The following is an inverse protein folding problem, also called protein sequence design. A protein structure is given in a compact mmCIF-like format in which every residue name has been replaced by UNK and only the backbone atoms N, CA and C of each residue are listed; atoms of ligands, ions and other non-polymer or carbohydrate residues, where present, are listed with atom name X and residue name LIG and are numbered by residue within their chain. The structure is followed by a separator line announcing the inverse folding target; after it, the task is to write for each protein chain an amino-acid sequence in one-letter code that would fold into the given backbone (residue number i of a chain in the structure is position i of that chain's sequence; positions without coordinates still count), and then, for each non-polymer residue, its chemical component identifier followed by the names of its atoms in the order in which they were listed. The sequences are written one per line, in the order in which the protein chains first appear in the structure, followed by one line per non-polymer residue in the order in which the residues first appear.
data_IF_458640613553
#
_entry.id   IF_458640613553
#
_cell.length_a   1.000
_cell.length_b   1.000
_cell.length_c   1.000
_cell.angle_alpha   90.00
_cell.angle_beta   90.00
_cell.angle_gamma   90.00
#
_symmetry.space_group_name_H-M   'P 1'
#
loop_
_entity.id
_entity.type
_entity.pdbx_description
1 polymer ?
#
# COMPACT_ATOMS: atom_id res chain seq x y z
N UNK A 1 25.50 -50.53 -1.08
CA UNK A 1 25.61 -51.76 -1.78
C UNK A 1 24.89 -51.74 -3.03
N UNK A 2 25.64 -51.87 -4.15
CA UNK A 2 25.49 -51.26 -5.76
C UNK A 2 23.79 -52.37 -6.05
N UNK A 3 22.67 -52.04 -5.92
CA UNK A 3 21.56 -53.02 -6.34
C UNK A 3 21.07 -52.50 -8.01
N UNK A 4 20.76 -53.77 -8.09
CA UNK A 4 20.39 -53.12 -9.76
C UNK A 4 19.08 -54.02 -10.13
N UNK A 5 18.24 -53.17 -11.02
CA UNK A 5 16.54 -53.50 -11.41
C UNK A 5 16.65 -54.21 -12.68
N UNK A 6 16.35 -55.45 -12.93
CA UNK A 6 16.48 -55.77 -14.14
C UNK A 6 14.77 -55.17 -14.84
N UNK A 7 14.81 -54.94 -16.04
CA UNK A 7 13.06 -54.69 -16.58
C UNK A 7 13.83 -55.72 -17.77
N UNK A 8 12.89 -56.65 -18.57
CA UNK A 8 13.65 -57.28 -19.68
C UNK A 8 15.12 -57.40 -19.74
N UNK A 9 15.67 -56.70 -21.08
CA UNK A 9 16.90 -57.26 -21.24
C UNK A 9 18.15 -56.10 -20.91
N UNK A 10 17.14 -54.74 -20.09
CA UNK A 10 18.00 -53.81 -19.32
C UNK A 10 18.52 -53.73 -18.06
N UNK A 11 19.59 -53.45 -17.54
CA UNK A 11 19.46 -53.46 -16.09
C UNK A 11 19.64 -51.88 -15.97
N UNK A 12 19.19 -51.63 -14.91
CA UNK A 12 18.92 -50.19 -14.26
C UNK A 12 19.83 -49.98 -13.11
N UNK A 13 20.34 -49.03 -12.26
CA UNK A 13 21.01 -49.06 -11.47
C UNK A 13 19.90 -48.80 -10.57
N UNK A 14 20.01 -49.54 -9.22
CA UNK A 14 18.46 -49.09 -8.26
C UNK A 14 19.03 -48.46 -7.93
N UNK A 15 18.67 -47.43 -7.12
CA UNK A 15 19.18 -45.73 -6.48
C UNK A 15 19.35 -46.77 -5.08
N UNK A 16 20.61 -46.68 -4.50
CA UNK A 16 20.89 -47.39 -3.33
C UNK A 16 20.12 -46.52 -2.28
N UNK A 17 18.92 -47.18 -1.43
CA UNK A 17 18.51 -46.86 -0.97
C UNK A 17 19.07 -46.47 0.10
N UNK A 18 20.08 -46.69 0.75
CA UNK A 18 21.26 -46.86 1.67
C UNK A 18 20.36 -45.63 2.65
N UNK A 19 19.09 -45.31 3.06
CA UNK A 19 18.72 -44.64 4.29
C UNK A 19 19.01 -45.36 5.37
N UNK A 20 19.78 -43.71 6.21
CA UNK A 20 19.59 -43.65 7.57
C UNK A 20 18.03 -43.06 8.00
N UNK A 21 17.37 -43.98 8.53
CA UNK A 21 15.92 -43.69 9.12
C UNK A 21 15.89 -42.66 10.83
N UNK A 22 15.55 -41.03 10.26
CA UNK A 22 15.12 -40.56 11.20
C UNK A 22 13.75 -40.17 11.81
N UNK A 23 13.72 -39.83 13.48
CA UNK A 23 12.44 -40.16 13.66
C UNK A 23 11.96 -38.70 13.73
N UNK A 24 12.88 -37.33 13.51
CA UNK A 24 12.96 -36.05 12.85
C UNK A 24 13.39 -35.27 11.73
N UNK A 25 12.73 -34.73 11.41
CA UNK A 25 13.59 -33.87 10.08
C UNK A 25 14.48 -32.59 11.44
N UNK A 26 15.94 -32.48 10.76
CA UNK A 26 16.54 -31.51 11.44
C UNK A 26 16.15 -30.52 11.15
N UNK A 27 16.47 -29.42 12.01
CA UNK A 27 16.06 -28.10 12.16
C UNK A 27 17.23 -27.24 10.59
N UNK A 28 16.06 -27.08 9.78
CA UNK A 28 16.86 -26.37 8.80
C UNK A 28 15.91 -25.75 7.54
N UNK A 29 16.19 -25.36 6.13
CA UNK A 29 15.72 -24.70 5.51
C UNK A 29 15.36 -26.06 4.60
N UNK A 30 14.45 -26.44 4.06
CA UNK A 30 13.83 -27.43 2.54
C UNK A 30 13.22 -26.88 1.33
N UNK A 31 13.22 -27.02 0.60
CA UNK A 31 12.61 -27.09 -0.82
C UNK A 31 11.37 -28.35 -0.72
N UNK A 32 9.86 -27.74 -1.12
CA UNK A 32 9.09 -28.60 -1.44
C UNK A 32 9.44 -29.23 -2.87
N UNK A 33 9.39 -30.28 -2.63
CA UNK A 33 9.44 -30.83 -4.70
C UNK A 33 8.46 -31.97 -4.83
N UNK A 34 8.51 -32.33 -6.03
CA UNK A 34 7.05 -32.92 -6.41
C UNK A 34 7.79 -34.14 -7.31
N UNK A 35 7.79 -35.51 -7.53
CA UNK A 35 8.29 -35.86 -8.26
C UNK A 35 7.17 -36.82 -8.57
N UNK A 36 6.74 -37.73 -9.93
CA UNK A 36 5.53 -38.83 -10.47
C UNK A 36 5.91 -39.85 -9.52
N UNK A 37 7.09 -40.49 -9.40
CA UNK A 37 6.92 -41.77 -8.47
C UNK A 37 7.12 -41.82 -7.53
N UNK A 38 7.92 -40.87 -7.06
CA UNK A 38 7.95 -40.73 -5.48
C UNK A 38 7.21 -40.02 -4.36
N UNK A 39 6.18 -39.20 -5.29
CA UNK A 39 5.25 -38.49 -4.67
C UNK A 39 5.96 -37.09 -3.82
N UNK A 40 5.46 -35.96 -2.90
CA UNK A 40 6.22 -35.26 -2.24
C UNK A 40 7.35 -35.46 -1.47
N UNK A 41 8.67 -34.41 -1.23
CA UNK A 41 9.90 -34.71 -0.84
C UNK A 41 10.03 -33.40 -0.51
N UNK A 42 10.95 -33.30 0.60
CA UNK A 42 11.86 -32.22 0.90
C UNK A 42 13.31 -32.53 0.53
N UNK A 43 13.62 -31.49 -0.19
CA UNK A 43 15.42 -31.57 -0.23
C UNK A 43 15.67 -30.32 0.54
N UNK A 44 17.17 -30.69 0.87
CA UNK A 44 17.58 -29.47 1.92
C UNK A 44 18.45 -28.35 0.98
N UNK A 45 18.27 -27.10 1.52
CA UNK A 45 18.54 -25.97 0.77
C UNK A 45 19.37 -25.26 1.53
N UNK A 46 20.03 -23.85 0.97
CA UNK A 46 20.70 -23.00 1.68
C UNK A 46 19.92 -22.15 2.81
N UNK A 47 20.33 -21.74 3.69
CA UNK A 47 19.59 -20.81 4.65
C UNK A 47 19.44 -19.33 4.13
N UNK A 48 18.03 -18.69 4.18
CA UNK A 48 17.63 -17.79 3.90
C UNK A 48 18.58 -16.62 4.40
N UNK A 49 19.21 -15.45 3.41
CA UNK A 49 20.14 -14.37 4.21
C UNK A 49 19.34 -13.11 4.95
N UNK A 50 19.47 -13.02 5.54
CA UNK A 50 18.91 -11.47 6.16
C UNK A 50 19.95 -10.20 5.46
N UNK A 51 19.64 -9.49 5.46
CA UNK A 51 20.51 -8.11 5.52
C UNK A 51 20.89 -7.44 6.64
N UNK A 52 21.96 -7.15 6.98
CA UNK A 52 22.71 -6.89 8.02
C UNK A 52 21.90 -5.88 9.11
N UNK A 53 21.51 -4.95 8.66
CA UNK A 53 20.37 -3.65 9.45
C UNK A 53 19.48 -3.51 8.24
N UNK A 54 18.12 -3.57 9.17
CA UNK A 54 16.80 -3.66 8.84
C UNK A 54 16.69 -1.94 9.43
N UNK A 55 15.46 -0.99 8.59
CA UNK A 55 15.30 0.21 9.21
C UNK A 55 13.92 0.49 9.13
N UNK A 56 13.75 1.27 10.15
CA UNK A 56 12.36 1.72 10.69
C UNK A 56 11.67 0.43 11.07
N UNK A 57 10.24 -0.18 10.65
CA UNK A 57 9.76 -0.78 11.56
C UNK A 57 9.36 -2.03 10.99
N UNK A 58 10.58 -2.50 9.91
CA UNK A 58 10.42 -3.79 9.03
C UNK A 58 10.57 -5.11 9.94
N UNK A 59 10.19 -4.85 11.54
CA UNK A 59 10.17 -6.41 12.09
C UNK A 59 8.90 -6.47 12.87
N UNK A 60 8.15 -5.26 13.18
CA UNK A 60 7.48 -4.66 14.10
C UNK A 60 6.34 -5.74 14.73
N UNK A 61 6.39 -6.71 13.84
CA UNK A 61 4.93 -7.62 13.56
C UNK A 61 5.77 -9.05 14.01
N UNK A 62 6.83 -8.89 14.20
CA UNK A 62 7.56 -10.46 14.26
C UNK A 62 7.17 -10.88 15.87
N UNK A 63 7.42 -10.79 16.45
CA UNK A 63 6.98 -11.03 18.01
C UNK A 63 5.35 -11.63 18.33
N UNK A 64 4.79 -10.70 18.14
CA UNK A 64 3.14 -10.93 17.79
C UNK A 64 3.03 -12.25 16.83
N UNK A 65 3.55 -12.73 15.88
CA UNK A 65 3.01 -13.27 14.22
C UNK A 65 3.50 -14.82 15.58
N UNK A 66 4.63 -14.82 16.06
CA UNK A 66 5.41 -15.80 16.81
C UNK A 66 4.68 -16.33 17.72
N UNK A 67 3.77 -15.26 19.03
CA UNK A 67 3.16 -15.55 19.62
C UNK A 67 1.98 -16.59 19.54
N UNK A 68 0.95 -15.51 18.42
CA UNK A 68 -0.04 -16.46 17.84
C UNK A 68 0.11 -18.06 17.30
N UNK A 69 1.15 -18.27 16.70
CA UNK A 69 1.31 -19.71 16.19
C UNK A 69 2.02 -20.23 16.78
N UNK A 70 2.63 -19.86 18.31
CA UNK A 70 2.93 -20.95 19.06
C UNK A 70 1.89 -21.29 19.82
N UNK A 71 0.92 -20.50 20.04
CA UNK A 71 -0.47 -20.51 20.93
C UNK A 71 -1.37 -21.65 19.88
N UNK A 72 -1.47 -21.69 18.53
CA UNK A 72 -2.12 -22.20 17.72
C UNK A 72 -1.59 -23.88 17.27
N UNK A 73 -1.57 -24.59 18.02
CA UNK A 73 -0.79 -25.70 17.84
C UNK A 73 -2.02 -27.12 16.99
N UNK A 74 -3.28 -27.11 16.95
CA UNK A 74 -4.17 -27.77 16.26
C UNK A 74 -4.49 -26.98 15.06
N UNK A 75 -3.92 -26.10 14.34
CA UNK A 75 -4.64 -25.20 13.01
C UNK A 75 -3.63 -24.01 12.51
N UNK A 76 -3.68 -24.66 10.93
CA UNK A 76 -2.93 -23.82 10.96
C UNK A 76 -2.64 -22.42 10.91
N UNK A 77 -1.68 -21.47 10.96
CA UNK A 77 -1.35 -20.17 10.88
C UNK A 77 -1.00 -19.77 9.57
N UNK A 78 -2.01 -18.39 9.22
CA UNK A 78 -1.55 -17.96 8.11
C UNK A 78 -1.65 -16.24 8.17
N UNK A 79 -0.21 -15.99 7.63
CA UNK A 79 -0.04 -14.20 7.33
C UNK A 79 0.06 -14.36 6.43
N UNK A 80 -1.02 -12.77 6.04
CA UNK A 80 -0.42 -12.49 4.32
C UNK A 80 -0.25 -11.18 4.40
N UNK A 81 1.38 -10.89 3.53
CA UNK A 81 2.18 -9.57 3.94
C UNK A 81 1.57 -9.43 2.35
N UNK A 82 0.87 -8.09 2.29
CA UNK A 82 0.73 -7.29 0.78
C UNK A 82 1.41 -5.91 0.39
N UNK A 83 1.74 -5.23 -0.30
CA UNK A 83 2.02 -4.55 -0.79
C UNK A 83 2.89 -4.44 -2.17
N UNK A 84 3.55 -3.02 -2.66
CA UNK A 84 4.33 -3.43 -3.78
C UNK A 84 5.82 -4.00 -3.98
N UNK A 85 6.49 -4.29 -5.03
CA UNK A 85 7.82 -4.56 -4.91
C UNK A 85 8.68 -3.84 -3.91
N UNK A 86 9.79 -4.25 -3.24
CA UNK A 86 10.63 -3.53 -2.45
C UNK A 86 10.25 -2.91 -0.74
N UNK A 87 9.10 -3.17 -0.40
CA UNK A 87 8.46 -2.41 0.61
C UNK A 87 8.62 -2.94 1.74
N UNK A 88 9.21 -3.99 2.05
CA UNK A 88 9.98 -5.48 3.05
C UNK A 88 9.41 -6.59 3.37
N UNK A 89 8.20 -6.91 2.52
CA UNK A 89 7.67 -7.81 3.12
C UNK A 89 8.35 -9.51 2.84
N UNK A 90 9.23 -9.47 2.36
CA UNK A 90 9.87 -10.65 2.15
C UNK A 90 10.98 -10.25 3.09
N UNK A 91 11.39 -9.45 3.83
CA UNK A 91 12.00 -8.86 4.88
C UNK A 91 11.58 -9.82 5.81
N UNK A 92 10.84 -9.61 6.20
CA UNK A 92 9.87 -9.90 7.52
C UNK A 92 9.60 -11.49 7.53
N UNK A 93 9.24 -12.05 6.34
CA UNK A 93 9.30 -13.25 6.09
C UNK A 93 10.32 -14.32 6.37
N UNK A 94 11.52 -13.76 5.57
CA UNK A 94 13.13 -13.99 5.77
C UNK A 94 13.08 -14.20 7.04
N UNK A 95 13.02 -13.39 7.75
CA UNK A 95 13.34 -12.89 9.59
C UNK A 95 12.68 -14.11 10.43
N UNK A 96 11.11 -14.05 9.87
CA UNK A 96 10.40 -15.05 10.81
C UNK A 96 10.81 -16.69 10.63
N UNK A 97 11.76 -17.03 9.18
CA UNK A 97 11.60 -18.23 8.97
C UNK A 97 13.13 -18.38 9.63
N UNK A 98 14.36 -17.58 9.54
CA UNK A 98 15.48 -17.83 9.85
C UNK A 98 15.69 -17.96 11.64
N UNK A 99 14.60 -16.52 12.42
CA UNK A 99 14.91 -17.13 13.76
C UNK A 99 14.21 -18.57 13.96
N UNK A 100 12.67 -18.89 13.23
CA UNK A 100 12.39 -19.86 13.78
C UNK A 100 13.23 -20.90 13.63
N UNK A 101 13.71 -21.28 12.21
CA UNK A 101 14.93 -22.37 12.19
C UNK A 101 15.98 -22.31 12.92
N UNK A 102 16.64 -20.99 13.89
CA UNK A 102 17.58 -21.16 14.95
C UNK A 102 16.87 -21.58 16.24
N UNK A 103 15.45 -21.45 16.55
CA UNK A 103 14.62 -22.31 17.31
C UNK A 103 14.69 -23.58 17.11
N UNK A 104 15.21 -24.50 16.23
CA UNK A 104 14.74 -25.72 15.77
C UNK A 104 13.87 -26.57 14.93
N UNK A 105 13.35 -24.90 14.44
CA UNK A 105 11.83 -25.04 13.78
C UNK A 105 12.48 -25.76 12.23
N UNK A 106 11.68 -25.89 11.25
CA UNK A 106 11.66 -27.05 9.77
C UNK A 106 11.27 -25.22 9.28
N UNK A 107 11.96 -24.82 8.04
CA UNK A 107 11.23 -23.98 7.27
C UNK A 107 11.03 -24.45 5.52
N UNK A 108 9.81 -24.65 5.07
CA UNK A 108 9.76 -25.04 3.88
C UNK A 108 9.40 -24.01 3.10
N UNK A 109 10.72 -24.36 2.01
CA UNK A 109 10.37 -23.23 1.04
C UNK A 109 9.71 -23.49 -0.50
N UNK A 110 8.79 -22.87 -0.64
CA UNK A 110 7.97 -23.84 -1.86
C UNK A 110 7.60 -22.60 -3.05
N UNK A 111 8.03 -22.79 -3.86
CA UNK A 111 8.23 -22.18 -5.26
C UNK A 111 7.03 -22.62 -6.45
N UNK A 112 6.52 -23.63 -5.73
CA UNK A 112 5.68 -23.89 -7.24
C UNK A 112 4.04 -24.18 -6.50
N UNK A 113 3.31 -24.04 -7.33
CA UNK A 113 1.78 -24.15 -7.21
C UNK A 113 1.30 -25.51 -6.94
N UNK A 114 1.50 -26.61 -5.24
CA UNK A 114 0.95 -27.67 -5.03
C UNK A 114 -0.23 -27.59 -4.65
N UNK A 115 -0.87 -28.62 -5.17
CA UNK A 115 -2.51 -28.04 -4.59
C UNK A 115 -2.93 -29.90 -4.43
N UNK A 116 -3.84 -30.18 -3.78
CA UNK A 116 -4.66 -31.69 -3.95
C UNK A 116 -4.67 -32.47 -2.41
N UNK A 117 -5.04 -33.62 -2.46
CA UNK A 117 -4.75 -34.53 -1.11
C UNK A 117 -3.31 -34.61 -0.93
N UNK A 118 -2.62 -34.70 -1.85
CA UNK A 118 -1.48 -35.78 -1.77
C UNK A 118 -0.58 -35.00 -1.29
N UNK A 119 -0.61 -33.97 -1.95
CA UNK A 119 0.05 -32.24 -1.34
C UNK A 119 -0.58 -32.21 0.22
N UNK A 120 -1.39 -32.22 0.70
CA UNK A 120 -2.36 -31.42 2.33
C UNK A 120 -1.98 -32.79 3.25
N UNK A 121 -2.02 -34.00 2.62
CA UNK A 121 -1.62 -35.33 3.82
C UNK A 121 -0.22 -35.56 3.47
N UNK A 122 0.65 -34.86 2.33
CA UNK A 122 2.53 -34.71 2.98
C UNK A 122 2.77 -33.89 3.87
N UNK A 123 2.05 -32.45 4.26
CA UNK A 123 2.02 -31.56 4.91
C UNK A 123 1.77 -32.13 6.49
N UNK A 124 0.53 -32.85 6.55
CA UNK A 124 -0.25 -33.60 7.94
C UNK A 124 0.69 -34.65 8.12
N UNK A 125 1.36 -35.44 7.26
CA UNK A 125 2.31 -36.28 7.87
C UNK A 125 3.54 -35.46 8.97
N UNK A 126 4.02 -34.33 8.19
CA UNK A 126 5.47 -33.73 9.08
C UNK A 126 4.50 -32.92 10.44
N UNK A 127 4.69 -33.83 11.58
CA UNK A 127 3.84 -33.75 12.61
C UNK A 127 4.64 -32.16 13.59
N UNK A 128 5.92 -32.14 12.84
CA UNK A 128 7.17 -31.02 13.70
C UNK A 128 6.80 -30.13 12.86
N UNK A 129 6.57 -28.90 14.19
CA UNK A 129 6.24 -27.62 14.22
C UNK A 129 7.00 -27.39 12.99
N UNK A 130 6.33 -26.52 11.78
CA UNK A 130 6.95 -25.54 10.17
C UNK A 130 6.34 -24.26 9.75
N UNK A 131 7.25 -24.07 9.36
CA UNK A 131 7.05 -22.47 8.56
C UNK A 131 6.84 -23.26 6.91
N UNK A 132 5.95 -22.83 6.33
CA UNK A 132 5.69 -22.76 4.85
C UNK A 132 5.76 -21.43 4.60
N UNK A 133 6.56 -21.26 3.61
CA UNK A 133 6.96 -20.06 3.13
C UNK A 133 6.96 -19.98 1.90
N UNK A 134 5.77 -19.16 0.58
CA UNK A 134 5.01 -18.84 -0.66
C UNK A 134 5.49 -17.41 -0.50
N UNK A 135 6.71 -17.15 -1.69
CA UNK A 135 7.50 -15.84 -1.73
C UNK A 135 6.41 -15.36 -3.00
N UNK A 136 5.89 -14.55 -3.51
CA UNK A 136 5.04 -13.97 -4.73
C UNK A 136 4.15 -14.92 -4.81
N UNK A 137 2.97 -15.57 -3.90
CA UNK A 137 1.91 -15.77 -3.51
C UNK A 137 1.21 -15.62 -5.29
N UNK A 138 0.93 -14.72 -5.18
CA UNK A 138 0.52 -14.31 -6.45
C UNK A 138 0.66 -14.25 -7.72
N UNK A 139 1.99 -14.54 -7.83
CA UNK A 139 2.50 -15.06 -9.26
C UNK A 139 2.50 -16.82 -9.18
N UNK A 140 2.75 -17.24 -7.64
CA UNK A 140 2.51 -18.86 -8.09
C UNK A 140 1.11 -19.47 -7.73
N UNK A 141 0.21 -19.19 -7.39
CA UNK A 141 -1.39 -19.25 -7.62
C UNK A 141 -2.05 -18.63 -8.36
N UNK A 142 -1.44 -19.19 -9.85
CA UNK A 142 -2.49 -18.56 -11.01
C UNK A 142 -3.86 -18.55 -11.36
N UNK A 143 -3.76 -19.85 -11.28
CA UNK A 143 -5.09 -20.45 -11.46
C UNK A 143 -6.46 -20.21 -10.03
N UNK A 144 -7.75 -19.92 -10.61
CA UNK A 144 -8.83 -20.25 -9.31
C UNK A 144 -8.95 -21.16 -8.63
N UNK A 145 -8.60 -22.51 -9.11
CA UNK A 145 -8.68 -23.85 -8.67
C UNK A 145 -7.68 -23.78 -7.79
N UNK A 146 -6.30 -23.27 -7.97
CA UNK A 146 -5.40 -23.71 -7.27
C UNK A 146 -5.55 -23.04 -6.05
N UNK A 147 -6.33 -21.98 -6.12
CA UNK A 147 -6.47 -20.68 -5.12
C UNK A 147 -7.52 -21.49 -4.06
N UNK A 148 -7.76 -21.77 -4.46
CA UNK A 148 -9.53 -22.37 -4.15
C UNK A 148 -8.79 -24.11 -3.51
N UNK A 149 -8.04 -24.80 -4.01
CA UNK A 149 -7.84 -25.71 -2.85
C UNK A 149 -6.68 -25.27 -1.97
N UNK A 150 -5.72 -24.24 -2.10
CA UNK A 150 -5.35 -23.32 -1.15
C UNK A 150 -5.89 -22.80 -0.09
N UNK A 151 -7.08 -22.70 0.38
CA UNK A 151 -8.15 -22.10 0.78
C UNK A 151 -8.23 -23.39 1.91
N UNK A 152 -8.84 -24.62 1.16
CA UNK A 152 -9.11 -25.90 1.74
C UNK A 152 -7.78 -26.08 2.81
N UNK A 153 -6.95 -25.85 2.57
CA UNK A 153 -5.89 -26.48 3.57
C UNK A 153 -5.68 -25.11 4.73
N UNK A 154 -5.81 -24.20 4.30
CA UNK A 154 -5.98 -22.84 5.42
C UNK A 154 -7.05 -23.38 6.31
N UNK A 155 -8.15 -23.73 6.17
CA UNK A 155 -9.75 -23.48 6.75
C UNK A 155 -9.50 -24.10 8.03
N UNK A 156 -8.32 -24.62 8.69
CA UNK A 156 -8.45 -25.60 9.87
C UNK A 156 -8.88 -27.01 9.56
N UNK A 157 -9.50 -27.70 8.44
CA UNK A 157 -10.19 -28.91 8.41
C UNK A 157 -8.42 -30.02 8.63
N UNK A 158 -7.50 -29.35 8.36
CA UNK A 158 -6.21 -30.52 8.72
C UNK A 158 -5.65 -30.07 9.44
N UNK A 159 -5.74 -30.79 10.48
CA UNK A 159 -4.68 -30.31 12.05
C UNK A 159 -3.50 -30.20 11.71
N UNK A 160 -2.45 -29.18 11.63
CA UNK A 160 -1.46 -28.98 11.75
C UNK A 160 -0.80 -27.74 12.42
N UNK A 161 0.35 -27.92 12.88
CA UNK A 161 1.17 -26.81 13.48
C UNK A 161 2.06 -26.15 12.36
N UNK A 162 1.35 -25.53 11.85
CA UNK A 162 1.71 -24.86 10.47
C UNK A 162 1.38 -23.73 10.45
N UNK A 163 2.94 -22.42 10.52
CA UNK A 163 2.47 -21.00 9.80
C UNK A 163 2.80 -21.17 8.57
N UNK A 164 1.78 -20.60 7.40
CA UNK A 164 1.93 -20.03 6.64
C UNK A 164 2.60 -18.82 6.28
N UNK A 165 3.22 -18.49 5.54
CA UNK A 165 3.82 -17.35 5.18
C UNK A 165 3.69 -17.04 3.74
N UNK A 166 2.54 -16.17 3.10
CA UNK A 166 2.20 -15.74 1.79
C UNK A 166 2.53 -14.48 1.66
N UNK A 167 3.35 -14.00 0.50
CA UNK A 167 4.05 -12.59 0.24
C UNK A 167 2.80 -12.19 -0.77
N UNK A 168 2.86 -11.26 -1.56
CA UNK A 168 1.69 -10.82 -2.70
C UNK A 168 1.80 -9.60 -3.35
N UNK A 169 2.04 -9.38 -4.49
CA UNK A 169 2.50 -7.89 -4.77
C UNK A 169 0.72 -7.42 -5.27
N UNK A 170 -0.16 -7.85 -5.61
CA UNK A 170 -1.49 -7.77 -6.21
C UNK A 170 -2.59 -7.33 -4.62
N UNK A 171 -3.12 -6.31 -4.96
CA UNK A 171 -4.59 -6.36 -4.02
C UNK A 171 -5.16 -7.37 -3.43
N UNK A 172 -5.12 -7.88 -2.25
CA UNK A 172 -6.07 -9.15 -1.72
C UNK A 172 -7.70 -8.99 -1.84
N UNK A 173 -8.26 -7.54 -1.78
CA UNK A 173 -9.20 -7.09 -2.43
C UNK A 173 -9.78 -7.20 -4.01
N UNK A 174 -8.90 -7.98 -4.46
CA UNK A 174 -8.86 -8.50 -5.95
C UNK A 174 -10.05 -8.96 -6.07
N UNK A 175 -10.72 -9.72 -6.92
CA UNK A 175 -12.01 -10.80 -7.51
C UNK A 175 -11.59 -11.85 -7.24
N UNK A 176 -9.64 -12.09 -7.64
CA UNK A 176 -8.96 -13.35 -7.62
C UNK A 176 -9.18 -13.82 -6.15
N UNK A 177 -8.47 -12.86 -5.20
CA UNK A 177 -8.14 -13.30 -3.58
C UNK A 177 -9.31 -12.71 -2.46
N UNK A 178 -10.48 -12.22 -3.15
CA UNK A 178 -11.26 -11.96 -2.08
C UNK A 178 -11.86 -13.12 -1.00
N UNK A 179 -11.68 -14.18 -0.97
CA UNK A 179 -11.71 -15.23 0.30
C UNK A 179 -10.79 -15.62 1.20
N UNK A 180 -9.42 -14.78 0.37
CA UNK A 180 -9.08 -14.80 1.84
C UNK A 180 -8.62 -13.20 2.51
N UNK A 181 -9.57 -12.53 2.10
CA UNK A 181 -9.74 -10.83 2.57
C UNK A 181 -10.86 -11.12 3.57
N UNK A 182 -11.15 -10.86 5.36
CA UNK A 182 -12.38 -10.84 5.89
C UNK A 182 -12.30 -12.38 6.50
N UNK A 183 -11.56 -13.37 6.36
CA UNK A 183 -11.48 -14.54 7.06
C UNK A 183 -10.42 -14.92 7.61
N UNK A 184 -10.36 -14.22 9.19
CA UNK A 184 -9.16 -14.59 9.98
C UNK A 184 -9.30 -16.51 10.11
N UNK A 185 -10.45 -17.19 9.94
CA UNK A 185 -9.59 -18.53 10.25
C UNK A 185 -9.07 -18.80 9.05
N UNK A 186 -8.55 -18.39 7.98
CA UNK A 186 -7.99 -18.77 7.15
C UNK A 186 -6.81 -17.76 6.63
N UNK A 187 -6.82 -16.79 7.00
CA UNK A 187 -5.73 -15.68 6.93
C UNK A 187 -6.20 -14.88 8.08
N UNK A 188 -4.81 -15.30 9.18
CA UNK A 188 -4.90 -15.29 10.31
C UNK A 188 -4.77 -13.24 10.60
N UNK A 189 -3.39 -13.09 10.30
CA UNK A 189 -3.02 -11.78 9.38
C UNK A 189 -3.07 -11.19 8.67
N UNK A 190 -3.45 -10.08 8.38
CA UNK A 190 -3.44 -9.17 6.81
C UNK A 190 -2.38 -7.96 7.22
N UNK A 191 -1.09 -7.75 6.71
CA UNK A 191 -0.10 -7.26 7.05
C UNK A 191 -0.06 -6.37 5.85
N UNK A 192 -0.51 -4.99 5.91
CA UNK A 192 0.12 -4.38 4.44
C UNK A 192 1.33 -2.97 4.65
N UNK A 193 2.26 -3.45 3.28
CA UNK A 193 3.18 -2.61 3.00
C UNK A 193 2.81 -1.71 2.22
N UNK A 194 3.45 -0.41 3.11
CA UNK A 194 3.15 0.83 2.11
C UNK A 194 4.37 1.27 1.94
N UNK A 195 4.00 2.67 1.13
CA UNK A 195 5.42 3.41 1.18
C UNK A 195 6.47 3.70 2.46
N UNK A 196 7.74 3.76 2.40
CA UNK A 196 8.38 3.53 3.49
C UNK A 196 8.51 5.32 4.02
N UNK A 197 8.35 5.68 5.34
CA UNK A 197 8.22 6.52 6.34
C UNK A 197 8.95 7.30 5.65
N UNK A 198 8.72 8.88 6.06
CA UNK A 198 10.24 10.00 6.33
C UNK A 198 11.58 9.49 7.45
N UNK A 199 10.99 9.52 8.64
CA UNK A 199 11.72 8.84 9.69
C UNK A 199 12.84 7.45 8.87
N UNK A 200 12.33 6.29 8.48
CA UNK A 200 13.02 5.37 7.79
C UNK A 200 14.26 5.77 6.88
N UNK A 201 13.49 7.10 5.86
CA UNK A 201 14.45 7.76 4.54
C UNK A 201 15.43 8.81 5.68
N UNK A 202 15.28 9.33 6.53
CA UNK A 202 16.21 9.73 7.41
C UNK A 202 17.27 9.18 7.57
N UNK A 203 16.43 7.88 8.73
CA UNK A 203 17.68 6.88 9.25
C UNK A 203 18.18 6.32 8.28
N UNK A 204 17.98 6.02 7.24
CA UNK A 204 18.69 4.95 6.33
C UNK A 204 19.96 5.94 5.45
N UNK A 205 19.40 7.25 5.26
CA UNK A 205 20.05 8.39 4.91
C UNK A 205 21.23 9.06 5.37
N UNK A 206 21.09 8.76 7.13
CA UNK A 206 21.87 9.22 7.85
C UNK A 206 22.85 8.41 8.18
N UNK A 207 22.97 6.77 7.69
CA UNK A 207 24.01 5.86 7.91
C UNK A 207 24.59 5.88 6.41
N UNK A 208 24.15 6.27 5.47
CA UNK A 208 24.79 5.55 4.38
C UNK A 208 24.99 7.03 3.48
N UNK A 209 24.28 7.90 3.44
CA UNK A 209 24.99 9.33 2.95
C UNK A 209 26.14 10.02 2.79
N UNK A 210 26.92 10.31 1.82
CA UNK A 210 28.11 11.11 2.15
C UNK A 210 27.78 12.21 2.63
N UNK A 211 26.93 13.46 1.88
CA UNK A 211 26.88 14.37 2.09
C UNK A 211 25.06 14.81 2.35
N UNK A 212 25.18 14.56 4.25
CA UNK A 212 23.89 15.00 5.14
C UNK A 212 22.95 16.00 4.55
N UNK A 213 24.37 17.32 3.76
CA UNK A 213 23.00 18.26 3.37
C UNK A 213 21.86 18.06 2.80
N UNK A 214 22.05 16.84 2.00
CA UNK A 214 21.16 16.68 1.02
C UNK A 214 20.04 15.81 1.33
N UNK A 215 19.70 15.53 2.42
CA UNK A 215 18.84 14.77 2.82
C UNK A 215 17.50 15.79 2.75
N UNK A 216 17.67 16.57 3.24
CA UNK A 216 15.73 17.75 2.60
C UNK A 216 15.92 17.40 1.49
N UNK A 217 16.77 17.56 0.26
CA UNK A 217 16.64 17.62 -0.89
C UNK A 217 15.88 16.35 -1.27
N UNK A 218 16.49 15.28 -1.22
CA UNK A 218 15.74 13.65 -1.09
C UNK A 218 14.45 13.95 -0.45
N UNK A 219 13.73 14.48 0.42
CA UNK A 219 12.58 14.17 1.27
C UNK A 219 12.02 14.97 -0.04
N UNK A 220 12.17 15.84 -0.60
CA UNK A 220 11.14 17.10 -1.13
C UNK A 220 11.18 16.15 -2.33
N UNK A 221 12.73 15.21 -3.46
CA UNK A 221 12.15 14.53 -4.09
C UNK A 221 11.20 13.26 -4.28
N UNK A 222 11.43 12.63 -3.16
CA UNK A 222 10.51 11.47 -2.69
C UNK A 222 9.31 12.22 -2.31
N UNK A 223 8.82 12.94 -2.05
CA UNK A 223 7.66 13.58 -1.96
C UNK A 223 6.59 13.58 -3.26
N UNK A 224 7.25 13.37 -4.34
CA UNK A 224 6.73 13.47 -5.36
C UNK A 224 6.28 11.63 -5.46
N UNK A 225 6.32 11.12 -4.92
CA UNK A 225 5.78 9.44 -5.07
C UNK A 225 4.73 9.58 -4.11
N UNK A 226 3.63 8.66 -4.66
CA UNK A 226 2.48 7.69 -4.05
C UNK A 226 3.40 6.44 -3.59
N UNK A 227 4.43 5.98 -4.30
CA UNK A 227 4.83 4.64 -3.52
C UNK A 227 6.19 4.67 -3.57
N UNK A 228 6.82 5.13 -2.62
CA UNK A 228 8.40 5.05 -2.68
C UNK A 228 8.94 3.26 -1.55
N UNK A 229 9.86 3.27 -2.48
CA UNK A 229 10.08 2.07 -1.08
C UNK A 229 12.25 2.12 -1.12
N UNK A 230 12.45 0.65 -0.37
CA UNK A 230 13.93 1.36 0.11
C UNK A 230 14.32 0.73 -1.06
N UNK A 231 13.93 -0.43 -2.68
CA UNK A 231 15.10 -0.61 -3.16
C UNK A 231 15.44 1.05 -3.78
N UNK A 232 14.26 2.04 -4.33
CA UNK A 232 14.32 3.08 -5.15
C UNK A 232 15.18 3.72 -4.14
N UNK A 233 15.04 4.23 -2.85
CA UNK A 233 15.67 4.94 -2.07
C UNK A 233 17.24 4.46 -1.56
N UNK A 234 17.77 3.28 -2.12
CA UNK A 234 18.81 2.60 -1.97
C UNK A 234 19.93 3.02 -3.00
N UNK A 235 19.16 3.08 -4.54
CA UNK A 235 19.53 3.48 -6.03
C UNK A 235 19.64 4.75 -5.97
N UNK A 236 18.88 5.57 -5.28
CA UNK A 236 18.64 7.13 -5.68
C UNK A 236 19.81 7.39 -4.79
N UNK A 237 20.17 7.31 -3.32
CA UNK A 237 21.34 7.55 -2.27
C UNK A 237 22.79 7.19 -3.12
N UNK A 238 22.57 5.74 -3.92
CA UNK A 238 24.33 5.55 -4.25
C UNK A 238 24.46 6.42 -5.25
N UNK A 239 23.22 7.04 -6.17
CA UNK A 239 23.70 7.63 -7.30
C UNK A 239 24.29 9.12 -6.98
N UNK A 240 23.11 9.81 -5.99
CA UNK A 240 24.04 10.61 -4.94
C UNK A 240 25.34 10.84 -4.61
N UNK A 241 25.89 9.87 -4.06
CA UNK A 241 27.22 9.59 -3.38
C UNK A 241 28.22 9.76 -4.94
N UNK A 242 27.86 8.49 -5.68
CA UNK A 242 28.43 9.11 -6.83
C UNK A 242 28.46 9.91 -7.32
N UNK A 243 27.41 10.76 -7.85
CA UNK A 243 27.49 12.55 -8.57
C UNK A 243 27.90 13.38 -7.32
N UNK A 244 28.53 13.02 -6.12
CA UNK A 244 29.56 14.29 -5.01
C UNK A 244 30.42 15.00 -6.19
N UNK A 245 30.72 16.40 -5.88
CA UNK A 245 31.67 17.46 -6.64
C UNK A 245 30.93 17.78 -8.24
N UNK A 246 29.63 16.99 -7.90
CA UNK A 246 29.60 17.55 -10.23
C UNK A 246 27.88 18.94 -10.16
N UNK A 247 27.93 19.28 -8.99
CA UNK A 247 26.51 20.26 -9.26
C UNK A 247 25.29 19.38 -9.33
N UNK A 248 25.18 18.28 -9.36
CA UNK A 248 23.93 17.41 -9.75
C UNK A 248 22.66 17.63 -8.91
N UNK A 249 21.51 18.44 -9.28
CA UNK A 249 20.38 18.04 -8.11
C UNK A 249 19.59 16.56 -7.71
N UNK A 250 19.49 16.13 -7.27
CA UNK A 250 17.97 14.61 -6.99
C UNK A 250 17.61 14.77 -8.11
N UNK A 251 16.78 16.12 -8.08
CA UNK A 251 16.07 16.12 -9.47
C UNK A 251 16.69 15.92 -10.82
N UNK A 252 17.69 15.78 -10.99
CA UNK A 252 18.46 15.62 -12.09
C UNK A 252 18.78 14.42 -12.32
N UNK A 253 19.42 13.86 -11.00
CA UNK A 253 19.43 12.22 -11.51
C UNK A 253 17.93 11.51 -11.65
N UNK A 254 17.05 12.00 -10.80
CA UNK A 254 15.58 11.58 -11.29
C UNK A 254 15.56 11.06 -12.84
N UNK A 255 15.99 12.62 -13.86
CA UNK A 255 15.59 11.97 -15.33
C UNK A 255 16.20 10.92 -15.87
N UNK A 256 17.35 10.47 -15.32
CA UNK A 256 17.91 9.53 -15.80
C UNK A 256 17.36 8.20 -15.14
N UNK A 257 17.24 7.99 -14.04
CA UNK A 257 17.31 6.85 -12.67
C UNK A 257 15.40 6.19 -13.73
N UNK A 258 15.58 5.03 -13.25
CA UNK A 258 14.31 4.46 -13.15
C UNK A 258 13.05 4.86 -12.03
N UNK A 259 13.56 6.16 -11.66
CA UNK A 259 12.80 6.10 -10.78
C UNK A 259 11.89 7.70 -10.35
N UNK A 260 11.04 7.43 -11.25
CA UNK A 260 9.75 8.44 -11.75
C UNK A 260 9.05 8.77 -11.10
N UNK A 261 8.48 10.14 -10.13
CA UNK A 261 7.14 10.60 -9.63
C UNK A 261 5.77 10.12 -10.73
N UNK A 262 5.38 9.09 -10.10
CA UNK A 262 3.93 9.04 -10.67
C UNK A 262 3.07 9.92 -9.79
N UNK A 263 2.57 11.46 -9.96
CA UNK A 263 1.42 11.63 -9.59
C UNK A 263 0.53 11.24 -10.20
N UNK A 264 -0.17 10.00 -9.62
CA UNK A 264 -1.83 9.74 -10.15
C UNK A 264 -2.34 11.20 -10.15
N UNK A 265 -2.85 11.68 -10.86
CA UNK A 265 -4.17 12.67 -10.97
C UNK A 265 -4.96 12.21 -10.36
N UNK A 266 -5.30 11.23 -10.52
CA UNK A 266 -6.67 10.33 -9.73
C UNK A 266 -6.89 10.02 -8.20
N UNK A 267 -5.74 10.50 -7.62
CA UNK A 267 -5.45 10.28 -5.90
C UNK A 267 -5.25 11.70 -5.41
N UNK A 268 -5.97 12.52 -5.75
CA UNK A 268 -6.09 13.83 -4.45
C UNK A 268 -7.26 14.23 -3.93
N UNK A 269 -7.40 14.19 -2.96
CA UNK A 269 -8.66 14.76 -2.59
C UNK A 269 -8.72 16.15 -2.37
N UNK A 270 -9.75 17.17 -3.06
CA UNK A 270 -9.77 18.15 -2.91
C UNK A 270 -10.53 19.21 -1.89
N UNK A 271 -10.17 19.50 -0.54
CA UNK A 271 -11.35 20.14 -0.07
C UNK A 271 -11.38 21.57 -0.45
N UNK A 272 -12.42 21.50 -0.66
CA UNK A 272 -13.23 22.93 -1.57
C UNK A 272 -14.19 23.99 -0.14
N UNK A 273 -13.79 25.03 -0.12
CA UNK A 273 -14.15 26.41 0.37
C UNK A 273 -14.75 27.38 -0.27
N UNK A 274 -16.07 28.16 -0.02
CA UNK A 274 -16.09 29.25 -0.40
C UNK A 274 -16.79 30.35 0.30
N UNK A 275 -16.38 31.56 0.21
CA UNK A 275 -17.17 32.62 1.24
C UNK A 275 -17.78 33.50 0.15
N UNK A 276 -18.36 34.38 0.52
CA UNK A 276 -18.95 35.51 -0.30
C UNK A 276 -19.50 36.50 1.28
N UNK A 277 -18.98 38.00 0.52
CA UNK A 277 -19.50 39.02 1.52
C UNK A 277 -19.28 38.40 3.18
N UNK A 278 -18.15 37.86 3.67
CA UNK A 278 -17.68 37.18 4.46
C UNK A 278 -18.76 36.15 5.25
N UNK A 279 -19.62 35.26 4.61
CA UNK A 279 -20.12 33.97 4.85
C UNK A 279 -19.61 33.35 4.06
N UNK A 280 -20.01 31.56 4.65
CA UNK A 280 -19.95 30.61 4.44
C UNK A 280 -20.81 30.30 3.05
N UNK A 281 -20.77 30.24 1.78
CA UNK A 281 -21.67 29.56 0.79
C UNK A 281 -20.97 28.32 0.25
N UNK A 282 -20.33 27.64 0.55
CA UNK A 282 -19.76 26.63 0.71
C UNK A 282 -20.40 25.49 -0.58
N UNK A 283 -21.72 25.20 0.53
CA UNK A 283 -22.97 24.14 0.05
C UNK A 283 -23.46 24.61 -1.00
N UNK A 284 -23.72 25.89 -1.53
CA UNK A 284 -24.09 26.38 -2.71
C UNK A 284 -22.97 27.03 -3.86
N UNK A 285 -21.77 27.11 -3.23
CA UNK A 285 -21.26 27.36 -4.63
C UNK A 285 -20.88 26.18 -5.62
N UNK A 286 -20.95 26.69 -6.85
CA UNK A 286 -20.89 25.76 -8.13
C UNK A 286 -19.46 25.90 -7.94
N UNK A 287 -18.47 24.48 -7.85
CA UNK A 287 -16.95 23.81 -7.80
C UNK A 287 -16.43 23.03 -8.92
N UNK A 288 -17.32 23.44 -10.51
CA UNK A 288 -17.21 22.19 -11.24
C UNK A 288 -15.64 22.96 -12.42
N UNK A 289 -15.46 23.91 -12.12
CA UNK A 289 -14.31 24.60 -12.16
C UNK A 289 -13.10 24.76 -11.26
N UNK A 290 -12.84 23.83 -10.30
CA UNK A 290 -11.80 23.95 -9.14
C UNK A 290 -11.73 22.37 -9.09
N UNK A 291 -11.39 21.57 -10.10
CA UNK A 291 -10.97 20.31 -10.12
C UNK A 291 -9.34 20.62 -10.65
N UNK A 292 -8.30 19.57 -10.34
CA UNK A 292 -7.08 20.05 -10.19
C UNK A 292 -6.37 20.54 -11.66
N UNK A 293 -7.40 19.99 -12.70
CA UNK A 293 -6.96 20.01 -14.38
C UNK A 293 -6.98 21.89 -14.67
N UNK A 294 -7.99 21.75 -14.07
CA UNK A 294 -9.01 23.88 -13.98
C UNK A 294 -7.80 24.57 -13.49
N UNK A 295 -7.35 24.01 -12.35
CA UNK A 295 -6.94 24.65 -10.89
C UNK A 295 -5.36 24.88 -11.97
N UNK A 296 -4.76 23.85 -12.60
CA UNK A 296 -3.78 24.39 -13.66
C UNK A 296 -4.09 25.17 -14.68
N UNK A 297 -5.24 25.21 -15.40
CA UNK A 297 -5.24 26.31 -16.25
C UNK A 297 -5.11 27.74 -15.77
N UNK A 298 -6.10 27.93 -14.34
CA UNK A 298 -6.06 28.90 -14.17
C UNK A 298 -4.70 29.94 -13.93
N UNK A 299 -3.40 29.01 -13.55
CA UNK A 299 -2.43 28.70 -13.38
C UNK A 299 -1.30 29.16 -14.05
N UNK A 300 -1.54 28.94 -14.85
CA UNK A 300 -0.86 29.16 -16.37
C UNK A 300 -1.31 29.60 -17.79
N UNK A 301 -2.77 29.45 -18.01
CA UNK A 301 -3.15 30.12 -18.95
C UNK A 301 -4.08 31.28 -18.53
N UNK A 302 -3.42 32.19 -19.06
CA UNK A 302 -4.29 33.77 -18.57
C UNK A 302 -5.30 34.62 -19.33
N UNK A 303 -5.62 33.41 -20.64
CA UNK A 303 -6.65 33.44 -21.44
C UNK A 303 -8.04 32.56 -21.40
N UNK A 304 -7.56 31.46 -19.99
CA UNK A 304 -8.62 30.46 -19.70
C UNK A 304 -9.91 30.81 -19.22
N UNK A 305 -11.36 31.01 -19.62
CA UNK A 305 -12.27 31.21 -19.18
C UNK A 305 -13.16 30.59 -18.47
N UNK A 306 -13.56 30.65 -16.71
CA UNK A 306 -14.48 29.86 -16.47
C UNK A 306 -14.65 30.61 -15.28
N UNK A 307 -16.12 29.63 -14.84
CA UNK A 307 -17.33 30.39 -14.31
C UNK A 307 -17.38 30.52 -12.56
N UNK A 308 -17.56 31.23 -11.77
CA UNK A 308 -18.01 32.04 -10.69
C UNK A 308 -19.35 32.16 -10.20
N UNK A 309 -19.93 30.80 -9.68
CA UNK A 309 -21.37 30.76 -9.39
C UNK A 309 -21.54 30.64 -7.81
N UNK A 310 -22.70 31.18 -6.95
CA UNK A 310 -23.03 30.99 -5.74
C UNK A 310 -24.68 30.58 -6.53
N UNK A 311 -25.21 29.09 -6.60
CA UNK A 311 -26.61 28.84 -6.94
C UNK A 311 -27.50 29.58 -5.89
N UNK A 312 -28.69 30.39 -6.53
CA UNK A 312 -29.78 31.07 -5.87
C UNK A 312 -30.62 29.59 -4.94
N UNK A 313 -31.00 29.82 -3.75
CA UNK A 313 -31.52 28.78 -3.49
C UNK A 313 -33.25 29.42 -2.74
N UNK A 314 -34.26 28.40 -2.24
CA UNK A 314 -35.58 28.78 -2.39
C UNK A 314 -35.54 29.49 -1.27
N UNK A 315 -34.92 29.40 -0.26
CA UNK A 315 -35.03 30.47 1.30
C UNK A 315 -35.19 31.83 1.09
N UNK A 316 -36.46 32.12 2.50
CA UNK A 316 -36.81 33.63 1.99
C UNK A 316 -36.75 34.21 3.42
N UNK A 317 -36.84 35.53 3.63
CA UNK A 317 -37.64 35.45 5.14
C UNK A 317 -39.11 37.16 4.67
N UNK A 318 -40.16 36.24 5.32
CA UNK A 318 -41.28 37.39 4.93
C UNK A 318 -40.78 38.80 5.61
N UNK A 319 -41.75 39.80 5.47
CA UNK A 319 -41.96 40.68 6.03
C UNK A 319 -42.24 40.70 7.93
N UNK A 320 -42.85 39.72 8.17
CA UNK A 320 -43.17 39.37 9.16
C UNK A 320 -41.95 38.59 9.97
N UNK A 321 -41.16 38.33 9.13
CA UNK A 321 -40.10 37.64 9.51
C UNK A 321 -39.60 36.25 9.99
N UNK A 322 -40.61 35.64 9.31
CA UNK A 322 -40.65 34.04 9.06
C UNK A 322 -40.03 33.62 7.80
N UNK A 323 -39.41 32.40 8.33
CA UNK A 323 -38.55 31.99 7.36
C UNK A 323 -39.93 31.13 6.44
N UNK A 324 -39.37 30.74 5.03
CA UNK A 324 -40.55 30.10 4.19
C UNK A 324 -39.58 29.93 2.56
N UNK A 325 -39.94 28.68 2.40
CA UNK A 325 -39.02 27.89 0.92
C UNK A 325 -39.79 28.62 -0.26
N UNK A 326 -39.37 29.07 -0.99
CA UNK A 326 -40.60 29.28 -2.32
C UNK A 326 -40.70 28.21 -3.30
N UNK A 327 -41.35 27.46 -3.06
CA UNK A 327 -41.86 26.28 -4.65
C UNK A 327 -42.35 26.46 -5.71
N UNK A 328 -42.07 27.92 -6.36
CA UNK A 328 -42.33 28.71 -7.25
C UNK A 328 -41.66 29.36 -7.92
N UNK A 329 -40.45 29.24 -7.61
CA UNK A 329 -39.20 28.95 -9.06
C UNK A 329 -38.78 30.65 -8.92
N UNK A 330 -38.97 31.79 -8.14
CA UNK A 330 -38.76 32.67 -7.93
C UNK A 330 -37.44 32.86 -7.24
N UNK A 331 -36.72 31.93 -6.63
CA UNK A 331 -35.61 31.08 -6.09
C UNK A 331 -34.23 32.22 -6.85
N UNK A 332 -34.11 32.24 -8.12
CA UNK A 332 -33.18 32.21 -9.20
C UNK A 332 -32.62 33.88 -8.62
N UNK A 333 -33.69 34.66 -7.73
CA UNK A 333 -33.57 36.37 -7.25
C UNK A 333 -32.42 36.54 -6.36
N UNK A 334 -32.27 35.65 -4.99
CA UNK A 334 -31.12 35.55 -4.08
C UNK A 334 -30.83 34.47 -3.59
N UNK A 335 -29.84 34.39 -2.66
CA UNK A 335 -28.83 33.80 -1.91
C UNK A 335 -29.47 33.65 -0.12
N UNK A 336 -30.30 32.34 0.09
CA UNK A 336 -30.53 32.68 1.37
C UNK A 336 -30.16 31.26 2.56
N UNK A 337 -29.63 32.22 3.78
CA UNK A 337 -29.58 30.67 4.17
C UNK A 337 -29.51 31.63 6.21
N UNK A 338 -29.29 29.99 6.82
CA UNK A 338 -28.98 30.53 7.82
C UNK A 338 -27.51 30.35 8.55
N UNK A 339 -27.10 31.87 9.32
CA UNK A 339 -25.85 31.98 9.93
C UNK A 339 -25.78 32.64 11.37
N UNK A 340 -25.12 31.98 12.08
CA UNK A 340 -25.51 32.43 14.13
C UNK A 340 -26.61 32.66 14.37
N UNK A 341 -27.81 32.32 14.35
CA UNK A 341 -28.90 32.17 14.69
C UNK A 341 -29.69 33.26 13.54
N UNK A 342 -29.21 33.95 12.76
CA UNK A 342 -29.81 34.94 11.66
C UNK A 342 -30.20 34.40 10.41
N UNK A 343 -30.92 34.89 9.97
CA UNK A 343 -31.08 34.67 8.37
C UNK A 343 -30.61 35.47 7.93
N UNK A 344 -29.84 35.07 6.71
CA UNK A 344 -28.87 35.98 5.49
C UNK A 344 -29.35 35.69 4.20
N UNK A 345 -29.08 37.00 3.76
CA UNK A 345 -29.80 37.18 1.99
C UNK A 345 -28.85 37.96 1.66
N UNK A 346 -28.00 37.21 0.39
CA UNK A 346 -27.44 37.99 -0.44
C UNK A 346 -27.96 37.75 -1.57
N UNK A 347 -27.22 38.83 -2.49
CA UNK A 347 -28.08 38.82 -3.97
C UNK A 347 -27.15 37.96 -5.03
N UNK A 348 -27.67 37.53 -5.97
CA UNK A 348 -27.20 36.54 -6.68
C UNK A 348 -25.41 36.63 -6.83
N UNK A 349 -24.61 36.13 -7.00
CA UNK A 349 -23.73 35.90 -8.12
C UNK A 349 -23.44 34.79 -8.98
N UNK A 350 -22.92 35.30 -9.86
CA UNK A 350 -22.64 34.60 -10.98
C UNK A 350 -21.71 35.39 -12.34
N UNK A 351 -20.77 34.54 -12.59
CA UNK A 351 -19.54 35.90 -13.51
C UNK A 351 -18.99 34.79 -14.39
N UNK A 352 -18.40 34.66 -15.28
CA UNK A 352 -17.37 34.52 -16.29
C UNK A 352 -16.22 35.61 -16.43
N UNK A 353 -15.47 34.65 -15.98
CA UNK A 353 -13.77 35.28 -15.59
C UNK A 353 -12.61 35.05 -15.98
N UNK A 354 -11.59 35.81 -16.17
CA UNK A 354 -10.29 34.55 -16.78
C UNK A 354 -9.32 34.70 -15.35
N UNK A 355 -8.11 34.50 -15.40
CA UNK A 355 -7.24 34.90 -14.22
C UNK A 355 -6.65 36.10 -14.09
N UNK A 356 -6.69 36.97 -15.18
CA UNK A 356 -6.29 38.61 -15.04
C UNK A 356 -7.17 39.25 -14.49
N UNK A 357 -8.48 38.82 -14.84
CA UNK A 357 -9.67 39.13 -13.55
C UNK A 357 -9.92 39.28 -12.05
N UNK A 358 -9.47 38.30 -11.70
CA UNK A 358 -9.52 37.91 -10.51
C UNK A 358 -7.92 37.51 -9.50
N UNK A 359 -7.88 37.06 -8.54
CA UNK A 359 -6.20 36.58 -7.91
C UNK A 359 -6.18 35.58 -7.54
N UNK A 360 -5.42 34.95 -8.14
CA UNK A 360 -5.01 33.18 -7.93
C UNK A 360 -3.79 32.87 -8.05
N UNK A 361 -4.01 32.46 -6.60
CA UNK A 361 -2.51 31.76 -5.58
C UNK A 361 -2.22 30.69 -5.28
N UNK A 362 -1.34 29.97 -5.56
CA UNK A 362 -0.67 28.97 -5.03
C UNK A 362 0.71 28.34 -3.84
N UNK A 363 -0.48 28.12 -2.75
CA UNK A 363 1.35 28.01 -1.96
C UNK A 363 1.68 27.16 -1.93
N UNK A 364 3.23 26.14 -2.66
CA UNK A 364 3.51 24.64 -2.53
C UNK A 364 3.57 23.85 -1.40
N UNK A 365 3.96 24.89 0.00
CA UNK A 365 4.23 24.14 1.03
C UNK A 365 2.77 24.16 1.95
N UNK A 366 1.79 24.61 1.57
CA UNK A 366 0.43 24.35 2.46
C UNK A 366 -0.39 23.37 1.62
N UNK A 367 -0.62 23.34 0.52
CA UNK A 367 -0.98 23.23 -0.37
C UNK A 367 -2.32 23.37 -1.09
N UNK A 368 -2.13 24.79 -1.12
CA UNK A 368 -3.86 25.94 -0.87
C UNK A 368 -3.83 26.26 -1.62
N UNK A 369 -4.57 26.27 -2.94
CA UNK A 369 -5.05 27.27 -3.80
C UNK A 369 -6.24 28.05 -3.46
N UNK A 370 -5.55 29.65 -3.57
CA UNK A 370 -6.88 30.61 -3.57
C UNK A 370 -7.06 31.29 -4.62
N UNK A 371 -8.25 31.91 -4.63
CA UNK A 371 -8.97 32.51 -5.59
C UNK A 371 -9.70 33.54 -5.00
N UNK A 372 -9.26 35.19 -5.37
CA UNK A 372 -9.98 36.27 -4.47
C UNK A 372 -10.76 37.08 -5.65
N UNK A 373 -11.79 37.16 -6.08
CA UNK A 373 -12.61 38.49 -5.94
C UNK A 373 -13.21 39.44 -5.89
N UNK A 374 -11.92 40.37 -5.53
CA UNK A 374 -11.65 41.47 -4.66
C UNK A 374 -13.19 42.43 -4.87
N UNK A 375 -13.61 42.46 -5.97
CA UNK A 375 -15.02 43.88 -6.01
C UNK A 375 -15.93 43.16 -5.69
N UNK A 376 -16.46 41.95 -5.77
CA UNK A 376 -17.22 41.23 -4.98
C UNK A 376 -17.27 40.61 -3.81
N UNK A 377 -16.34 40.32 -3.32
CA UNK A 377 -15.87 39.55 -1.72
C UNK A 377 -15.83 38.53 -2.00
N UNK A 378 -15.76 37.86 -2.99
CA UNK A 378 -15.75 36.31 -3.08
C UNK A 378 -14.23 35.52 -2.94
N UNK A 379 -14.06 34.35 -1.66
CA UNK A 379 -12.81 33.88 -1.95
C UNK A 379 -13.41 32.50 -1.72
N UNK A 380 -12.27 31.87 -2.87
CA UNK A 380 -12.50 30.30 -3.11
C UNK A 380 -11.00 29.76 -2.29
N UNK A 381 -11.46 28.35 -1.88
CA UNK A 381 -10.18 28.07 -0.92
C UNK A 381 -10.26 26.31 -1.49
N UNK A 382 -9.25 26.01 -2.54
CA UNK A 382 -8.79 24.83 -2.43
C UNK A 382 -7.47 23.70 -1.83
N UNK A 383 -8.08 23.19 -1.10
CA UNK A 383 -6.70 22.39 -0.07
C UNK A 383 -6.44 21.29 -0.62
N UNK A 384 -5.68 21.10 -1.38
CA UNK A 384 -5.10 19.70 -2.39
C UNK A 384 -4.72 18.84 -1.50
N UNK A 385 -5.39 17.56 -0.81
CA UNK A 385 -4.31 16.51 -0.08
C UNK A 385 -4.30 15.62 -0.64
N UNK A 386 -2.84 14.67 -0.90
CA UNK A 386 -2.83 13.68 -1.70
C UNK A 386 -3.72 12.55 -0.69
N UNK A 387 -4.63 11.59 -1.11
CA UNK A 387 -6.25 10.61 -1.31
C UNK A 387 -4.85 9.73 -0.02
N UNK A 388 -3.40 9.56 -0.54
CA UNK A 388 -2.70 9.07 0.18
C UNK A 388 -1.07 10.40 0.39
N UNK A 389 -1.57 10.91 1.20
CA UNK A 389 0.00 12.10 1.64
C UNK A 389 0.75 11.86 2.79
N UNK A 390 2.21 11.20 2.37
CA UNK A 390 3.06 10.50 3.26
C UNK A 390 3.29 11.94 4.31
N UNK A 391 3.44 13.10 3.84
CA UNK A 391 3.28 13.96 4.78
C UNK A 391 2.30 14.52 5.89
N UNK A 392 0.80 13.92 5.63
CA UNK A 392 -0.35 14.08 6.45
C UNK A 392 -0.04 12.38 7.14
N UNK A 393 0.32 11.72 7.44
CA UNK A 393 0.23 11.40 9.49
C UNK A 393 1.25 10.71 10.21
N UNK A 394 1.54 11.25 11.09
CA UNK A 394 2.07 10.99 12.15
C UNK A 394 0.99 10.01 12.98
N UNK A 395 -0.43 10.05 12.63
CA UNK A 395 -1.53 8.82 12.80
C UNK A 395 -1.20 7.52 12.13
N UNK A 396 -0.19 6.91 12.02
CA UNK A 396 -0.52 5.09 11.90
C UNK A 396 0.31 4.68 13.22
N UNK A 397 -0.57 5.63 14.55
CA UNK A 397 -1.28 5.09 15.72
C UNK A 397 -2.45 4.11 15.57
N UNK A 398 -2.29 2.91 15.37
CA UNK A 398 -3.32 1.79 15.43
C UNK A 398 -3.18 1.66 16.61
N UNK A 399 -3.93 2.60 17.64
CA UNK A 399 -4.48 2.37 19.14
C UNK A 399 -5.82 1.13 18.35
N UNK A 400 -5.20 0.59 19.59
CA UNK A 400 -6.01 -0.75 20.08
C UNK A 400 -7.60 -0.69 19.61
#
# INVERSE_FOLDING_TARGET
MTQYLRQNDTYHLAPDVSGVAIDSLPAGFYRLCFHDKLGFYLQITNPLTLIPKAYGNAYQHQDRIMETFNERTEIPTTIMLEGFKGTGKTLLAKKLCVDFVKSGGICILQSEAYVGDDYKGFLQKINQQKIVFIDEFDKVYTKPEQVNDMLTLLDGMYPMHTLFILTMNADSRSSRYEYFHNRPGRVYYNIHFGSISESTIREYANDVLINKDRIDEILEYVGRFSMFNMDMLTILIKEINKSEGQNISVRDLGKFLNIKPTISYDDIRLQKEATYKGYDVSDSFDFTYFDADYIERMMTDDTFEFRLMIRPNGFRKTDDGKLWEDENGDAKQCIGFMAEDKFIELEPYHRIVKPNDVKCEFDPKTRVFTLTDKEHDVVVTVQASPTFSYLNKDERVVNF
#
